data_IF_932036829126
#
_entry.id   IF_932036829126
#
_cell.length_a   1.000
_cell.length_b   1.000
_cell.length_c   1.000
_cell.angle_alpha   90.00
_cell.angle_beta   90.00
_cell.angle_gamma   90.00
#
_symmetry.space_group_name_H-M   'P 1'
#
loop_
_entity.id
_entity.type
_entity.pdbx_description
1 polymer ?
#
# COMPACT_ATOMS: atom_id res chain seq x y z
N UNK A 1 -32.62 46.57 -1.89
CA UNK A 1 -33.86 46.99 -0.66
C UNK A 1 -34.13 45.46 -0.91
N UNK A 2 -34.28 45.11 0.51
CA UNK A 2 -35.00 43.56 1.11
C UNK A 2 -35.31 42.27 -0.15
N UNK A 3 -34.50 41.27 0.14
CA UNK A 3 -34.95 40.49 1.58
C UNK A 3 -36.34 39.39 1.47
N UNK A 4 -36.49 38.26 1.27
CA UNK A 4 -37.24 37.74 1.82
C UNK A 4 -37.30 35.99 1.42
N UNK A 5 -36.28 35.03 1.45
CA UNK A 5 -36.36 34.14 2.31
C UNK A 5 -37.56 32.46 1.34
N UNK A 6 -37.23 31.90 1.11
CA UNK A 6 -38.34 30.31 0.68
C UNK A 6 -37.76 29.49 1.70
N UNK A 7 -38.70 28.90 2.73
CA UNK A 7 -37.83 28.04 4.08
C UNK A 7 -37.87 26.23 2.88
N UNK A 8 -36.96 25.93 3.29
CA UNK A 8 -37.03 24.99 4.31
C UNK A 8 -37.40 23.33 4.08
N UNK A 9 -37.03 22.65 3.38
CA UNK A 9 -36.93 20.86 3.30
C UNK A 9 -36.07 20.51 4.20
N UNK A 10 -36.64 19.86 4.98
CA UNK A 10 -35.60 19.18 6.55
C UNK A 10 -35.83 17.67 5.45
N UNK A 11 -34.42 17.23 5.30
CA UNK A 11 -34.64 15.79 4.80
C UNK A 11 -33.48 14.66 5.44
N UNK A 12 -33.47 14.67 6.69
CA UNK A 12 -31.68 14.32 7.26
C UNK A 12 -32.79 12.44 7.41
N UNK A 13 -31.92 11.67 6.35
CA UNK A 13 -31.72 10.14 6.59
C UNK A 13 -30.58 9.32 7.13
N UNK A 14 -30.37 9.53 8.48
CA UNK A 14 -29.78 8.62 9.15
C UNK A 14 -30.14 7.01 9.11
N UNK A 15 -29.23 6.11 8.31
CA UNK A 15 -28.97 4.81 8.53
C UNK A 15 -28.46 4.53 9.28
N UNK A 16 -28.65 3.83 10.33
CA UNK A 16 -27.96 3.16 11.58
C UNK A 16 -28.26 1.82 11.29
N UNK A 17 -27.18 1.12 10.79
CA UNK A 17 -27.88 -0.51 10.22
C UNK A 17 -26.74 -1.27 11.56
N UNK A 18 -27.41 -1.74 12.41
CA UNK A 18 -27.04 -2.12 13.70
C UNK A 18 -27.30 -3.78 13.28
N UNK A 19 -26.32 -4.36 13.03
CA UNK A 19 -26.41 -5.99 12.75
C UNK A 19 -26.06 -6.79 13.67
N UNK A 20 -26.78 -7.55 14.93
CA UNK A 20 -27.07 -7.92 15.75
C UNK A 20 -26.25 -9.34 15.63
N UNK A 21 -24.98 -9.92 15.67
CA UNK A 21 -24.65 -11.03 15.37
C UNK A 21 -24.73 -11.93 17.17
N UNK A 22 -25.62 -12.60 17.08
CA UNK A 22 -26.18 -13.73 18.14
C UNK A 22 -25.33 -15.30 17.39
N UNK A 23 -24.32 -15.73 17.92
CA UNK A 23 -23.88 -17.16 17.63
C UNK A 23 -24.24 -18.12 18.67
N UNK A 24 -25.10 -18.76 19.11
CA UNK A 24 -25.68 -19.80 19.70
C UNK A 24 -24.16 -21.29 20.07
N UNK A 25 -23.85 -20.95 21.34
CA UNK A 25 -23.27 -22.29 21.90
C UNK A 25 -23.85 -23.56 21.54
N UNK A 26 -23.43 -24.21 20.61
CA UNK A 26 -24.34 -25.42 20.81
C UNK A 26 -22.90 -26.87 21.12
N UNK A 27 -22.89 -27.03 22.09
CA UNK A 27 -22.12 -28.57 22.74
C UNK A 27 -23.08 -29.45 22.29
N UNK A 28 -22.57 -30.23 21.40
CA UNK A 28 -23.17 -31.52 21.65
C UNK A 28 -22.39 -32.84 21.56
N UNK A 29 -22.08 -33.49 22.60
CA UNK A 29 -20.68 -34.44 22.55
C UNK A 29 -22.10 -36.00 22.07
N UNK A 30 -21.86 -36.74 21.54
CA UNK A 30 -22.48 -38.29 20.80
C UNK A 30 -22.09 -38.74 19.86
N UNK A 31 -21.32 -39.98 20.89
CA UNK A 31 -20.45 -41.07 19.82
C UNK A 31 -21.14 -41.47 18.73
N UNK A 32 -20.38 -42.05 17.49
CA UNK A 32 -21.07 -43.37 16.35
C UNK A 32 -19.17 -43.54 16.32
N UNK A 33 -18.71 -44.77 17.04
CA UNK A 33 -17.75 -45.85 16.43
C UNK A 33 -18.20 -46.10 15.28
N UNK A 34 -18.20 -46.27 14.19
CA UNK A 34 -18.17 -48.23 13.58
C UNK A 34 -17.16 -48.41 12.70
N UNK A 35 -16.46 -49.55 13.55
CA UNK A 35 -15.47 -49.98 13.16
C UNK A 35 -15.38 -50.43 11.68
N UNK A 36 -14.23 -49.83 10.87
CA UNK A 36 -13.88 -50.83 10.11
C UNK A 36 -12.53 -51.56 9.75
N UNK A 37 -12.29 -52.46 10.14
CA UNK A 37 -11.15 -53.21 9.57
C UNK A 37 -11.09 -53.16 7.62
N UNK A 38 -9.49 -53.33 7.32
CA UNK A 38 -9.11 -53.51 6.06
C UNK A 38 -8.92 -52.72 5.42
N UNK A 39 -7.55 -51.89 4.85
CA UNK A 39 -7.49 -51.61 3.76
C UNK A 39 -5.88 -50.99 3.58
N UNK A 40 -4.86 -51.73 3.37
CA UNK A 40 -3.39 -51.46 3.15
C UNK A 40 -3.43 -50.15 2.55
N UNK A 41 -2.27 -49.84 3.53
CA UNK A 41 -1.21 -48.49 3.19
C UNK A 41 -0.80 -48.47 1.92
N UNK A 42 -1.54 -47.05 1.40
CA UNK A 42 -0.97 -46.88 0.34
C UNK A 42 -0.33 -45.13 0.51
N UNK A 43 0.73 -45.03 -0.25
CA UNK A 43 2.07 -44.25 0.00
C UNK A 43 1.22 -42.87 -0.63
N UNK A 44 1.96 -41.88 -0.09
CA UNK A 44 2.14 -40.46 -0.80
C UNK A 44 0.84 -39.53 -1.09
N UNK A 45 0.54 -38.72 -0.07
CA UNK A 45 0.37 -37.89 0.18
C UNK A 45 0.74 -36.38 -0.95
N UNK A 46 0.73 -36.57 -2.05
CA UNK A 46 1.30 -35.99 -3.39
C UNK A 46 0.36 -34.64 -3.00
N UNK A 47 1.49 -33.53 -2.71
CA UNK A 47 0.52 -32.32 -2.86
C UNK A 47 0.04 -31.84 -3.79
N UNK A 48 -1.18 -31.85 -3.97
CA UNK A 48 -1.43 -31.13 -5.20
C UNK A 48 -0.70 -30.17 -5.45
N UNK A 49 -0.44 -30.61 -7.08
CA UNK A 49 -0.06 -29.10 -7.34
C UNK A 49 -0.13 -27.87 -7.87
N UNK A 50 -1.84 -27.62 -7.45
CA UNK A 50 -2.78 -26.65 -6.90
C UNK A 50 -2.91 -26.16 -5.53
N UNK A 51 -2.14 -26.73 -4.86
CA UNK A 51 -1.86 -26.52 -3.21
C UNK A 51 -1.20 -25.31 -3.36
N UNK A 52 -1.75 -23.42 -3.36
CA UNK A 52 -1.28 -22.10 -3.44
C UNK A 52 -0.97 -22.04 -1.44
N UNK A 53 -0.56 -23.26 -1.01
CA UNK A 53 -0.32 -22.80 0.56
C UNK A 53 0.83 -23.82 1.34
N UNK A 54 1.43 -24.46 0.20
CA UNK A 54 2.55 -25.45 0.31
C UNK A 54 3.86 -24.75 0.14
N UNK A 55 4.95 -25.34 0.79
CA UNK A 55 6.30 -25.34 0.33
C UNK A 55 6.98 -23.80 -0.60
N UNK A 56 6.28 -24.55 -2.19
CA UNK A 56 6.64 -23.64 -3.20
C UNK A 56 6.15 -22.31 -3.09
N UNK A 57 4.98 -21.90 -2.30
CA UNK A 57 4.12 -20.78 -2.72
C UNK A 57 5.45 -19.69 -2.13
N UNK A 58 6.53 -19.95 -0.92
CA UNK A 58 7.75 -19.30 -0.40
C UNK A 58 8.27 -18.69 -1.35
N UNK A 59 8.77 -20.15 -2.29
CA UNK A 59 9.42 -19.63 -3.45
C UNK A 59 9.11 -19.08 -4.70
N UNK A 60 8.07 -18.97 -4.64
CA UNK A 60 7.42 -17.97 -5.40
C UNK A 60 6.91 -17.01 -5.06
N UNK A 61 7.59 -15.93 -3.79
CA UNK A 61 7.50 -14.90 -3.54
C UNK A 61 8.70 -14.51 -2.95
N UNK A 62 8.97 -12.85 -3.27
CA UNK A 62 10.30 -12.10 -3.15
C UNK A 62 10.58 -11.95 -1.43
N UNK A 63 11.62 -11.39 -1.50
CA UNK A 63 12.38 -11.47 0.25
C UNK A 63 11.01 -10.75 0.74
N UNK A 64 10.71 -10.75 2.19
CA UNK A 64 10.05 -10.27 3.13
C UNK A 64 10.16 -8.98 3.07
N UNK A 65 9.91 -8.14 3.23
CA UNK A 65 10.56 -6.29 3.10
C UNK A 65 9.83 -5.47 4.06
N UNK A 66 10.33 -4.65 4.65
CA UNK A 66 10.12 -3.92 6.18
C UNK A 66 9.80 -2.79 6.10
N UNK A 67 8.47 -2.26 6.73
CA UNK A 67 8.06 -0.81 6.39
C UNK A 67 8.27 0.13 7.11
N UNK A 68 8.83 1.57 7.22
CA UNK A 68 9.65 2.24 8.07
C UNK A 68 8.06 3.12 8.27
N UNK A 69 6.98 3.38 7.64
CA UNK A 69 6.16 4.12 7.53
C UNK A 69 4.90 3.40 7.60
N UNK A 70 3.67 4.37 7.62
CA UNK A 70 1.87 3.69 7.63
C UNK A 70 1.89 3.11 6.21
N UNK A 71 2.90 3.06 5.44
CA UNK A 71 2.35 2.19 3.69
C UNK A 71 2.36 1.00 2.86
N UNK A 72 1.75 0.17 4.41
CA UNK A 72 1.40 -0.90 3.91
C UNK A 72 0.95 -1.67 2.80
N UNK A 73 0.25 -0.08 2.05
CA UNK A 73 -0.70 -1.01 0.91
C UNK A 73 0.16 -0.50 -0.32
N UNK A 74 1.27 0.21 -0.33
CA UNK A 74 2.04 0.12 -1.25
C UNK A 74 2.77 -1.35 -1.60
N UNK A 75 3.18 -1.71 -0.21
CA UNK A 75 4.27 -2.56 -0.27
C UNK A 75 3.44 -4.04 -0.54
N UNK A 76 2.14 -4.33 -0.06
CA UNK A 76 1.70 -5.09 -0.67
C UNK A 76 1.16 -5.35 -2.26
N UNK A 77 1.14 -4.30 -2.77
CA UNK A 77 0.68 -4.17 -4.40
C UNK A 77 2.02 -4.24 -5.15
N UNK A 78 3.30 -3.76 -4.57
CA UNK A 78 4.76 -4.15 -4.81
C UNK A 78 4.70 -5.86 -4.75
N UNK A 79 4.66 -6.09 -3.82
CA UNK A 79 5.11 -7.31 -3.45
C UNK A 79 4.48 -8.48 -4.41
N UNK A 80 2.90 -7.97 -4.38
CA UNK A 80 2.43 -8.59 -5.50
C UNK A 80 2.73 -8.87 -6.90
N UNK A 81 3.14 -8.10 -7.19
CA UNK A 81 3.64 -7.83 -8.60
C UNK A 81 4.67 -7.94 -8.94
N UNK A 82 5.68 -8.07 -7.61
CA UNK A 82 6.82 -9.08 -7.38
C UNK A 82 6.86 -10.89 -7.95
N UNK A 83 5.80 -11.20 -6.92
CA UNK A 83 5.45 -12.14 -6.56
C UNK A 83 4.69 -12.93 -8.12
N UNK A 84 3.92 -11.85 -9.02
CA UNK A 84 3.58 -12.29 -10.50
C UNK A 84 4.96 -12.45 -11.03
N UNK A 85 5.99 -11.41 -11.46
CA UNK A 85 7.18 -11.62 -12.30
C UNK A 85 8.14 -12.48 -11.65
N UNK A 86 8.12 -12.96 -10.63
CA UNK A 86 9.26 -14.07 -10.06
C UNK A 86 8.31 -15.55 -10.55
N UNK A 87 7.16 -15.90 -10.62
CA UNK A 87 5.85 -16.86 -11.43
C UNK A 87 6.66 -17.18 -12.56
N UNK A 88 6.19 -16.21 -13.52
CA UNK A 88 6.64 -15.63 -14.92
C UNK A 88 7.69 -15.83 -15.37
N UNK A 89 9.23 -15.11 -15.06
CA UNK A 89 10.42 -15.42 -15.41
C UNK A 89 11.16 -16.23 -14.67
N UNK A 90 10.40 -16.46 -13.29
CA UNK A 90 12.15 -16.78 -12.28
C UNK A 90 12.76 -15.71 -11.48
N UNK A 91 12.55 -14.88 -11.68
CA UNK A 91 13.77 -13.83 -11.12
C UNK A 91 12.76 -12.65 -10.24
N UNK A 92 13.81 -12.56 -8.84
CA UNK A 92 13.27 -11.55 -8.32
C UNK A 92 13.24 -10.27 -8.37
N UNK A 93 12.70 -9.55 -8.56
CA UNK A 93 12.22 -8.35 -8.66
C UNK A 93 12.24 -7.27 -7.22
N UNK A 94 12.69 -5.97 -7.24
CA UNK A 94 12.70 -5.45 -6.05
C UNK A 94 12.30 -4.11 -6.51
N UNK A 95 10.71 -3.78 -6.49
CA UNK A 95 10.25 -2.87 -6.86
C UNK A 95 10.46 -1.95 -5.88
N UNK A 96 10.34 -0.54 -6.03
CA UNK A 96 10.24 0.57 -5.16
C UNK A 96 9.21 1.14 -4.53
N UNK A 97 8.84 0.57 -3.33
CA UNK A 97 8.06 1.02 -2.52
C UNK A 97 8.60 2.84 -2.05
N UNK A 98 9.53 3.11 -1.90
CA UNK A 98 10.15 4.41 -1.98
C UNK A 98 9.59 5.40 -3.73
N UNK A 99 9.86 4.78 -4.55
CA UNK A 99 9.05 5.66 -5.48
C UNK A 99 7.18 5.78 -5.66
N UNK A 100 6.91 4.42 -5.27
CA UNK A 100 5.35 4.97 -5.45
C UNK A 100 5.17 5.61 -3.92
N UNK A 101 5.66 5.83 -3.09
CA UNK A 101 5.50 6.74 -1.94
C UNK A 101 5.86 8.34 -2.15
N UNK A 102 6.59 8.70 -3.27
CA UNK A 102 7.11 9.95 -3.94
C UNK A 102 5.44 10.23 -4.98
N UNK A 103 5.06 9.46 -5.22
CA UNK A 103 3.82 9.93 -6.19
C UNK A 103 3.00 9.98 -5.65
N UNK A 104 2.80 9.35 -4.64
CA UNK A 104 1.27 9.37 -3.43
C UNK A 104 1.38 10.97 -3.18
N UNK A 105 2.97 10.88 -2.26
CA UNK A 105 2.99 12.07 -1.33
C UNK A 105 2.41 13.17 -2.52
N UNK A 106 3.01 13.33 -3.62
CA UNK A 106 3.20 14.36 -4.98
C UNK A 106 1.98 14.77 -5.32
N UNK A 107 0.99 13.74 -4.93
CA UNK A 107 -0.91 13.67 -5.88
C UNK A 107 -1.36 14.51 -4.47
N UNK A 108 -0.89 13.91 -3.42
CA UNK A 108 -1.27 14.95 -2.22
C UNK A 108 -1.23 16.46 -1.64
N UNK A 109 -0.22 16.75 -2.17
CA UNK A 109 0.36 18.08 -1.54
C UNK A 109 -0.35 19.27 -3.04
N UNK A 110 -0.07 18.16 -4.45
CA UNK A 110 -0.08 19.15 -5.29
C UNK A 110 -1.69 18.99 -5.74
N UNK A 111 -2.43 18.45 -5.32
CA UNK A 111 -3.73 18.43 -5.83
C UNK A 111 -4.67 18.37 -4.27
N UNK A 112 -3.72 19.33 -3.33
CA UNK A 112 -4.40 19.76 -2.05
C UNK A 112 -4.81 19.13 -0.98
N UNK A 113 -5.04 17.85 -1.23
CA UNK A 113 -5.27 17.15 -0.16
C UNK A 113 -4.30 16.98 1.35
N UNK A 114 -3.16 17.37 1.09
CA UNK A 114 -2.29 17.54 2.42
C UNK A 114 -1.94 19.08 2.41
N UNK A 115 -2.15 19.73 3.70
CA UNK A 115 -1.72 21.42 4.14
C UNK A 115 -0.81 20.84 4.93
N UNK A 116 -0.75 20.53 5.62
CA UNK A 116 -0.04 20.40 7.33
C UNK A 116 0.35 19.33 7.44
N UNK A 117 -0.13 18.16 6.73
CA UNK A 117 0.69 16.52 7.58
C UNK A 117 0.50 16.03 5.93
N UNK A 118 1.40 15.06 5.96
CA UNK A 118 0.75 13.71 4.53
C UNK A 118 0.28 12.86 5.29
N UNK A 119 -0.53 11.86 4.85
CA UNK A 119 -1.27 10.84 4.74
C UNK A 119 -0.47 9.39 3.95
N UNK A 120 0.32 8.68 5.44
CA UNK A 120 0.73 7.98 4.89
C UNK A 120 0.33 6.29 4.63
N UNK A 121 -0.91 6.59 4.98
CA UNK A 121 -2.07 5.21 4.41
C UNK A 121 -2.78 5.49 3.10
N UNK A 122 -3.48 4.45 2.61
CA UNK A 122 -3.94 4.65 1.12
C UNK A 122 -4.86 2.82 1.16
N UNK A 123 -4.86 3.27 -0.31
CA UNK A 123 -5.91 1.93 -0.20
C UNK A 123 -5.29 1.39 -1.96
N UNK A 124 -5.61 -0.36 -1.90
CA UNK A 124 -5.20 -0.76 -3.15
C UNK A 124 -5.69 -0.33 -4.46
N UNK A 125 -6.84 0.66 -4.51
CA UNK A 125 -7.29 1.16 -5.76
C UNK A 125 -6.66 2.55 -5.54
N UNK A 126 -5.88 3.02 -5.00
CA UNK A 126 -4.57 4.11 -4.70
C UNK A 126 -3.29 3.60 -5.43
N UNK A 127 -2.88 2.28 -4.92
CA UNK A 127 -1.97 1.96 -5.33
C UNK A 127 -1.83 1.44 -7.05
N UNK A 128 -2.62 0.74 -7.34
CA UNK A 128 -2.89 0.55 -8.58
C UNK A 128 -2.98 1.77 -9.55
N UNK A 129 -3.73 2.80 -9.17
CA UNK A 129 -3.88 4.43 -9.86
C UNK A 129 -2.45 5.20 -9.82
N UNK A 130 -1.56 4.66 -8.77
CA UNK A 130 0.04 5.00 -8.86
C UNK A 130 0.68 4.07 -9.98
N UNK A 131 0.59 3.09 -9.85
CA UNK A 131 1.19 2.30 -10.61
C UNK A 131 0.59 2.15 -12.56
N UNK A 132 -0.71 2.82 -12.63
CA UNK A 132 -1.14 2.81 -13.92
C UNK A 132 -0.78 4.15 -14.29
N UNK A 133 -0.39 5.15 -13.76
CA UNK A 133 -0.02 6.71 -14.14
C UNK A 133 2.04 6.69 -13.86
N UNK A 134 2.50 6.09 -13.33
CA UNK A 134 3.89 6.36 -13.26
C UNK A 134 4.53 4.86 -13.07
N UNK A 135 4.20 3.93 -13.45
CA UNK A 135 4.40 2.98 -13.63
C UNK A 135 5.48 2.37 -12.37
N UNK A 136 6.01 1.62 -12.56
CA UNK A 136 6.77 1.08 -11.34
C UNK A 136 8.38 1.16 -11.80
N UNK A 137 9.36 1.49 -10.96
CA UNK A 137 10.67 1.63 -10.47
C UNK A 137 11.41 0.40 -9.80
N UNK A 138 12.51 0.00 -10.00
CA UNK A 138 13.50 -1.21 -9.44
C UNK A 138 13.82 0.18 -7.89
N UNK A 139 13.93 -0.54 -6.86
CA UNK A 139 14.58 0.62 -5.78
C UNK A 139 16.10 1.03 -5.87
N UNK A 140 16.57 -0.51 -6.65
CA UNK A 140 18.22 0.61 -6.71
C UNK A 140 18.35 1.74 -7.76
N UNK A 141 16.92 1.43 -8.41
CA UNK A 141 17.27 2.64 -9.39
C UNK A 141 16.91 4.03 -8.92
N UNK A 142 15.51 4.21 -8.33
CA UNK A 142 15.43 4.98 -7.27
C UNK A 142 16.51 5.40 -6.05
N UNK A 143 16.64 4.66 -5.29
CA UNK A 143 17.67 4.77 -3.91
C UNK A 143 18.51 3.79 -4.14
N UNK A 144 19.57 4.23 -5.06
CA UNK A 144 21.03 3.60 -5.03
C UNK A 144 21.40 3.13 -3.70
N UNK A 145 21.50 3.42 -3.03
CA UNK A 145 22.25 3.06 -1.73
C UNK A 145 21.63 2.21 -0.72
N UNK A 146 19.99 2.63 -1.03
CA UNK A 146 19.18 1.63 -0.28
C UNK A 146 18.77 0.17 -0.90
N UNK A 147 19.08 -0.36 -2.38
CA UNK A 147 18.83 -1.35 -3.23
C UNK A 147 19.02 -2.55 -2.60
N UNK A 148 19.45 -2.75 -1.75
CA UNK A 148 19.90 -4.08 -0.80
C UNK A 148 19.23 -4.32 0.59
N UNK A 149 18.90 -3.41 1.06
CA UNK A 149 17.91 -3.27 2.06
C UNK A 149 16.56 -3.60 2.01
N UNK A 150 16.06 -4.41 3.75
CA UNK A 150 15.16 -4.96 3.69
C UNK A 150 14.05 -3.46 4.06
N UNK A 151 14.48 -2.65 4.38
CA UNK A 151 14.32 -1.67 5.02
C UNK A 151 14.63 -0.21 4.59
N UNK A 152 13.84 1.12 3.66
CA UNK A 152 14.13 1.95 3.30
C UNK A 152 14.14 2.94 4.38
N UNK A 153 15.29 3.91 5.30
CA UNK A 153 14.97 4.83 5.95
C UNK A 153 14.82 6.23 5.33
N UNK A 154 14.91 6.03 4.12
CA UNK A 154 14.61 7.15 3.03
C UNK A 154 13.37 7.70 3.28
N UNK A 155 12.45 6.75 3.24
CA UNK A 155 11.09 6.52 3.45
C UNK A 155 10.49 7.73 4.59
N UNK A 156 11.12 7.24 5.91
CA UNK A 156 11.15 7.61 7.11
C UNK A 156 11.47 8.62 7.29
N UNK A 157 12.74 9.77 7.04
CA UNK A 157 13.66 10.55 6.73
C UNK A 157 12.39 11.73 5.98
N UNK A 158 12.07 11.58 4.96
CA UNK A 158 11.56 11.74 3.85
C UNK A 158 10.09 12.37 4.18
N UNK A 159 9.48 11.84 4.96
CA UNK A 159 8.03 12.13 5.92
C UNK A 159 8.53 12.90 6.79
N UNK A 160 9.30 13.08 7.71
CA UNK A 160 9.71 14.03 8.64
C UNK A 160 10.04 15.19 8.02
N UNK A 161 10.74 15.10 6.74
CA UNK A 161 11.34 16.47 5.96
C UNK A 161 9.85 17.16 5.37
N UNK A 162 9.32 16.31 4.41
CA UNK A 162 8.18 16.86 4.02
C UNK A 162 6.81 17.58 5.00
N UNK A 163 6.60 16.73 6.51
CA UNK A 163 5.72 17.67 7.33
C UNK A 163 6.36 18.41 7.81
N UNK A 164 7.87 18.64 8.09
CA UNK A 164 8.24 19.91 8.16
C UNK A 164 7.99 21.00 7.49
N UNK A 165 8.41 20.68 6.03
CA UNK A 165 8.23 21.61 4.65
C UNK A 165 6.51 21.95 4.45
N UNK A 166 5.78 21.27 5.17
CA UNK A 166 4.23 21.58 5.04
C UNK A 166 3.63 22.67 6.57
N UNK A 167 4.75 22.46 7.67
CA UNK A 167 4.24 23.26 8.62
C UNK A 167 5.53 25.11 8.51
N UNK A 168 6.39 24.59 8.03
CA UNK A 168 7.67 26.19 8.36
C UNK A 168 8.38 25.81 7.24
N UNK A 169 8.57 25.39 6.04
CA UNK A 169 9.13 25.25 4.77
C UNK A 169 8.68 25.80 3.43
N UNK A 170 9.09 25.38 2.52
CA UNK A 170 8.53 25.63 1.43
C UNK A 170 7.27 25.45 0.58
N UNK A 171 6.79 24.16 1.55
CA UNK A 171 5.32 23.81 1.38
C UNK A 171 4.29 24.31 1.73
N UNK A 172 5.21 25.55 2.73
CA UNK A 172 3.64 25.81 3.96
C UNK A 172 2.74 26.82 3.53
N UNK A 173 3.14 27.70 2.22
CA UNK A 173 2.04 28.19 1.64
C UNK A 173 1.51 27.41 0.28
N UNK A 174 -0.42 27.29 0.21
CA UNK A 174 -0.75 27.18 -0.50
C UNK A 174 -0.69 27.25 -2.27
N UNK A 175 0.04 28.06 -2.06
CA UNK A 175 0.17 28.01 -3.90
C UNK A 175 1.72 27.63 -4.09
N UNK A 176 2.59 27.42 -3.24
CA UNK A 176 3.73 26.85 -3.39
C UNK A 176 3.62 25.01 -3.96
N UNK A 177 2.50 25.00 -2.85
CA UNK A 177 1.69 23.78 -2.98
C UNK A 177 1.19 22.88 -4.37
N UNK A 178 0.76 23.78 -4.78
CA UNK A 178 -0.12 24.35 -6.10
C UNK A 178 0.80 24.02 -7.37
N UNK A 179 2.11 24.40 -6.81
CA UNK A 179 3.59 24.13 -8.13
C UNK A 179 3.35 23.43 -8.13
N UNK A 180 3.65 22.11 -9.26
CA UNK A 180 4.49 20.60 -9.10
C UNK A 180 5.44 21.38 -9.08
N UNK A 181 6.21 22.10 -10.03
CA UNK A 181 8.04 21.85 -9.55
C UNK A 181 8.21 22.25 -8.66
N UNK A 182 7.64 23.02 -7.55
CA UNK A 182 8.22 22.95 -6.01
C UNK A 182 7.94 21.72 -5.60
N UNK A 183 6.49 21.49 -5.26
CA UNK A 183 6.40 19.86 -5.04
C UNK A 183 7.19 19.01 -5.39
N UNK A 184 7.86 18.56 -6.43
CA UNK A 184 9.02 18.15 -7.10
C UNK A 184 9.98 18.30 -6.56
N UNK A 185 10.64 19.52 -6.34
CA UNK A 185 11.79 19.70 -5.74
C UNK A 185 11.98 19.86 -4.40
N UNK A 186 10.61 19.67 -3.53
CA UNK A 186 10.75 20.02 -1.90
C UNK A 186 10.66 17.86 -1.81
N UNK A 187 10.35 17.29 -2.84
CA UNK A 187 9.95 15.78 -2.19
C UNK A 187 11.77 14.95 -3.05
N UNK A 188 12.24 15.79 -3.90
CA UNK A 188 13.62 15.05 -4.50
C UNK A 188 14.54 15.47 -3.24
N UNK A 189 15.04 16.54 -3.02
CA UNK A 189 15.25 16.60 -1.37
C UNK A 189 14.74 15.88 -0.05
N UNK A 190 13.77 15.70 0.21
CA UNK A 190 13.09 14.94 0.96
C UNK A 190 13.80 13.21 0.78
N UNK A 191 13.26 12.85 -0.58
CA UNK A 191 14.05 11.36 -0.88
C UNK A 191 15.95 11.27 -1.16
N UNK A 192 16.10 12.37 -1.18
CA UNK A 192 17.65 12.49 -1.82
C UNK A 192 17.72 11.92 -3.34
N UNK A 193 16.72 12.41 -4.03
CA UNK A 193 16.69 12.01 -5.05
C UNK A 193 17.41 12.95 -6.13
N UNK A 194 18.10 13.00 -7.04
CA UNK A 194 18.88 13.78 -8.35
C UNK A 194 17.30 14.51 -9.12
N UNK A 195 17.07 15.47 -9.70
CA UNK A 195 15.75 15.62 -10.38
C UNK A 195 16.01 15.00 -11.89
N UNK A 196 17.27 15.21 -11.88
CA UNK A 196 17.86 14.87 -13.69
C UNK A 196 16.93 13.52 -14.08
N UNK A 197 17.12 12.43 -13.02
CA UNK A 197 16.35 11.03 -13.07
C UNK A 197 15.74 10.64 -12.49
N UNK A 198 14.56 11.80 -12.82
CA UNK A 198 13.16 11.34 -12.86
C UNK A 198 12.09 11.99 -13.59
N UNK A 199 12.62 12.26 -14.99
CA UNK A 199 11.53 12.68 -16.27
C UNK A 199 11.84 11.45 -16.86
N UNK A 200 11.06 10.30 -16.63
CA UNK A 200 10.88 9.03 -17.41
C UNK A 200 9.14 9.74 -17.53
#
# INVERSE_FOLDING_TARGET
MSLEWLKSARGSRSFVFATMLALASGAGLGCAAEDSEGGTAEEEGGASTDDITNGDTAERMTQVKRQSIGNCWLYAVASWAEGMNKRATGEDLNISESYLTYWHWFEQIANGGSATEISTGGSYAVATGLVDRYGIMKEGDFLPNESSLEMSAAQARAETYINNSLKNGALKERDARRNRETVRAELNKAFGVDASRQER
#
